data_IF_919795100614
#
_entry.id   IF_919795100614
#
_cell.length_a   1.000
_cell.length_b   1.000
_cell.length_c   1.000
_cell.angle_alpha   90.00
_cell.angle_beta   90.00
_cell.angle_gamma   90.00
#
_symmetry.space_group_name_H-M   'P 1'
#
loop_
_entity.id
_entity.type
_entity.pdbx_description
1 polymer ?
#
# COMPACT_ATOMS: atom_id res chain seq x y z
N UNK A 1 9.72 9.77 9.44
CA UNK A 1 10.67 8.77 8.72
C UNK A 1 9.91 7.93 7.77
N UNK A 2 10.07 7.85 6.54
CA UNK A 2 9.24 7.15 5.98
C UNK A 2 9.88 5.68 5.65
N UNK A 3 9.43 4.74 5.96
CA UNK A 3 9.46 3.13 6.34
C UNK A 3 9.07 2.62 5.02
N UNK A 4 9.83 2.07 4.25
CA UNK A 4 9.64 1.13 3.13
C UNK A 4 9.63 -0.60 3.21
N UNK A 5 8.90 -1.40 3.15
CA UNK A 5 9.47 -2.76 3.15
C UNK A 5 8.81 -3.56 1.98
N UNK A 6 10.10 -3.77 1.16
CA UNK A 6 9.12 -4.81 0.11
C UNK A 6 8.83 -6.32 0.35
N UNK A 7 7.71 -6.41 0.47
CA UNK A 7 7.61 -8.20 1.20
C UNK A 7 8.22 -8.78 0.22
N UNK A 8 7.97 -10.80 0.60
CA UNK A 8 8.78 -11.35 -0.51
C UNK A 8 7.81 -11.59 -1.46
N UNK A 9 7.83 -12.42 -2.36
CA UNK A 9 7.36 -13.02 -3.85
C UNK A 9 6.32 -13.84 -3.10
N UNK A 10 5.17 -14.71 -2.99
CA UNK A 10 4.42 -15.49 -2.95
C UNK A 10 4.82 -16.36 -4.00
N UNK A 11 5.68 -17.58 -4.09
CA UNK A 11 5.45 -18.26 -5.33
C UNK A 11 4.98 -19.28 -5.12
N UNK A 12 3.24 -19.44 -5.20
CA UNK A 12 2.44 -20.75 -4.95
C UNK A 12 1.89 -20.97 -6.58
N UNK A 13 1.98 -22.28 -6.76
CA UNK A 13 2.12 -22.91 -8.24
C UNK A 13 0.07 -23.12 -8.13
N UNK A 14 -0.67 -22.71 -7.30
CA UNK A 14 -2.14 -22.56 -7.57
C UNK A 14 -2.10 -21.19 -8.32
N UNK A 15 -1.28 -19.90 -8.00
CA UNK A 15 -1.53 -18.66 -8.67
C UNK A 15 -1.26 -18.24 -9.72
N UNK A 16 -2.68 -17.94 -10.09
CA UNK A 16 -2.63 -16.87 -11.47
C UNK A 16 -2.06 -15.91 -12.13
N UNK A 17 -1.75 -15.73 -10.97
CA UNK A 17 -1.11 -14.45 -10.95
C UNK A 17 0.06 -14.42 -10.44
N UNK A 18 1.29 -13.73 -10.74
CA UNK A 18 2.33 -13.01 -10.22
C UNK A 18 1.97 -12.01 -9.22
N UNK A 19 2.49 -11.52 -8.04
CA UNK A 19 2.20 -10.47 -7.60
C UNK A 19 3.65 -10.02 -6.77
N UNK A 20 3.53 -8.35 -6.60
CA UNK A 20 4.95 -7.66 -5.80
C UNK A 20 3.61 -6.84 -4.47
N UNK A 21 4.28 -6.80 -3.83
CA UNK A 21 3.66 -6.19 -2.32
C UNK A 21 4.98 -5.43 -1.58
N UNK A 22 4.33 -4.33 -1.95
CA UNK A 22 4.91 -3.01 -0.46
C UNK A 22 3.93 -2.45 0.52
N UNK A 23 5.07 -2.58 1.70
CA UNK A 23 4.85 -2.14 2.76
C UNK A 23 5.35 -0.67 2.84
N UNK A 24 4.35 0.06 3.22
CA UNK A 24 5.09 1.66 3.62
C UNK A 24 4.37 2.28 4.98
N UNK A 25 4.78 2.73 5.77
CA UNK A 25 4.88 3.56 6.91
C UNK A 25 5.12 4.97 6.68
N UNK A 26 3.66 5.49 6.34
CA UNK A 26 3.62 7.25 6.22
C UNK A 26 3.42 7.92 7.37
N UNK A 27 3.67 9.01 7.28
CA UNK A 27 2.72 10.31 8.84
C UNK A 27 2.50 11.77 7.83
N UNK A 28 1.39 12.33 7.85
CA UNK A 28 1.28 13.58 7.49
C UNK A 28 -0.81 14.15 7.70
N UNK A 29 -0.66 14.86 7.05
CA UNK A 29 -2.38 15.56 7.29
C UNK A 29 -3.02 14.66 6.88
N UNK A 30 -4.59 14.21 7.51
CA UNK A 30 -5.27 13.59 7.26
C UNK A 30 -5.57 13.64 5.93
N UNK A 31 -6.27 14.77 5.09
CA UNK A 31 -6.33 15.30 3.57
C UNK A 31 -5.59 14.92 3.28
N UNK A 32 -3.70 15.18 2.85
CA UNK A 32 -3.10 14.80 2.10
C UNK A 32 -2.93 13.29 2.34
N UNK A 33 -3.10 13.06 3.27
CA UNK A 33 -3.11 11.19 3.32
C UNK A 33 -4.24 11.04 2.26
N UNK A 34 -5.44 10.97 2.60
CA UNK A 34 -6.54 10.72 1.60
C UNK A 34 -6.64 10.87 0.15
N UNK A 35 -5.73 12.10 -0.23
CA UNK A 35 -5.26 12.48 -1.65
C UNK A 35 -4.38 11.49 -1.87
N UNK A 36 -3.40 11.18 -1.09
CA UNK A 36 -2.16 10.49 -1.56
C UNK A 36 -2.46 8.65 -1.84
N UNK A 37 -3.66 8.31 -1.12
CA UNK A 37 -4.35 7.15 -1.01
C UNK A 37 -4.97 6.61 -1.88
N UNK A 38 -5.85 7.46 -2.55
CA UNK A 38 -6.79 7.59 -3.72
C UNK A 38 -5.77 7.33 -5.07
N UNK A 39 -4.50 7.80 -5.32
CA UNK A 39 -3.56 7.48 -6.53
C UNK A 39 -3.42 6.56 -6.48
N UNK A 40 -2.91 5.48 -4.90
CA UNK A 40 -2.09 4.09 -5.05
C UNK A 40 -2.83 3.50 -5.78
N UNK A 41 -4.14 3.37 -6.33
CA UNK A 41 -5.40 2.55 -6.69
C UNK A 41 -5.49 2.74 -8.13
N UNK A 42 -4.88 1.60 -8.80
CA UNK A 42 -5.04 1.85 -10.34
C UNK A 42 -5.46 0.71 -10.94
N UNK A 43 -6.97 0.39 -11.34
CA UNK A 43 -7.27 -0.84 -11.99
C UNK A 43 -6.78 -1.00 -13.37
N UNK A 44 -5.89 0.01 -14.25
CA UNK A 44 -5.72 -0.47 -15.32
C UNK A 44 -4.22 -0.90 -14.89
N UNK A 45 -3.53 -0.76 -13.72
CA UNK A 45 -2.00 -1.15 -13.44
C UNK A 45 -2.29 -2.77 -12.39
N UNK A 46 -3.56 -3.06 -12.51
CA UNK A 46 -3.82 -3.98 -11.40
C UNK A 46 -3.04 -3.75 -9.96
N UNK A 47 -3.36 -2.83 -9.76
CA UNK A 47 -2.59 -2.02 -8.26
C UNK A 47 -3.92 -1.58 -7.40
N UNK A 48 -3.74 -2.23 -6.27
CA UNK A 48 -4.89 -1.74 -5.02
C UNK A 48 -3.66 -1.54 -3.74
N UNK A 49 -4.61 -0.53 -2.65
CA UNK A 49 -4.07 -1.23 -1.24
C UNK A 49 -5.23 -2.38 -0.86
N UNK A 50 -4.25 -3.26 -0.31
CA UNK A 50 -4.87 -4.45 0.28
C UNK A 50 -4.99 -4.39 2.23
N UNK A 51 -4.14 -3.73 2.88
CA UNK A 51 -3.96 -3.75 4.16
C UNK A 51 -3.94 -2.08 4.72
N UNK A 52 -5.08 -1.48 5.20
CA UNK A 52 -4.35 -0.18 5.79
C UNK A 52 -5.26 -0.40 7.15
N UNK A 53 -3.86 0.37 8.09
CA UNK A 53 -4.30 1.07 9.53
C UNK A 53 -3.66 2.15 9.64
N UNK A 54 -4.66 3.13 10.11
CA UNK A 54 -4.08 4.93 10.29
C UNK A 54 -4.25 4.63 12.31
N UNK A 55 -3.62 5.56 12.65
CA UNK A 55 -3.22 5.86 14.16
C UNK A 55 -3.24 7.27 14.30
N UNK A 56 -4.03 8.38 14.85
CA UNK A 56 -3.65 9.44 15.25
C UNK A 56 -2.47 9.86 16.03
N UNK A 57 -1.95 10.58 15.99
CA UNK A 57 -0.31 10.88 16.62
C UNK A 57 -0.72 11.65 17.79
N UNK A 58 -0.12 10.91 19.18
CA UNK A 58 -0.89 11.15 20.44
C UNK A 58 0.29 12.57 20.55
N UNK A 59 1.01 13.43 19.77
CA UNK A 59 1.87 14.70 20.33
C UNK A 59 1.03 15.88 19.15
N UNK A 60 0.66 15.48 17.62
CA UNK A 60 0.02 16.41 17.04
C UNK A 60 -1.44 16.13 16.44
N UNK A 61 -2.57 16.65 16.84
CA UNK A 61 -3.69 16.28 16.54
C UNK A 61 -4.06 16.57 14.95
N UNK A 62 -3.31 17.12 14.73
CA UNK A 62 -3.21 17.53 13.49
C UNK A 62 -2.70 16.21 12.03
N UNK A 63 -2.05 15.54 12.60
CA UNK A 63 -1.37 14.33 12.14
C UNK A 63 -1.99 13.06 12.36
N UNK A 64 -1.60 12.11 10.98
CA UNK A 64 -2.13 10.66 11.34
C UNK A 64 -0.89 9.82 10.68
N UNK A 65 -0.63 8.52 11.59
CA UNK A 65 -0.02 7.75 11.17
C UNK A 65 -0.83 6.54 10.44
N UNK A 66 -0.17 6.22 9.09
CA UNK A 66 -0.53 5.40 8.08
C UNK A 66 0.31 3.95 7.82
N UNK A 67 -0.17 2.88 8.07
CA UNK A 67 0.26 1.57 7.27
C UNK A 67 -0.19 1.33 6.20
N UNK A 68 0.21 1.19 5.32
CA UNK A 68 -0.45 0.53 4.01
C UNK A 68 0.28 -0.83 3.80
N UNK A 69 0.07 -1.48 3.28
CA UNK A 69 0.27 -2.79 2.07
C UNK A 69 -0.45 -2.41 0.59
N UNK A 70 0.47 -1.82 -0.51
CA UNK A 70 0.13 -1.99 -2.11
C UNK A 70 0.35 -3.40 -2.08
N UNK A 71 -0.70 -3.89 -3.35
CA UNK A 71 0.14 -4.84 -4.21
C UNK A 71 -0.49 -4.48 -5.53
N UNK A 72 0.49 -5.06 -6.78
CA UNK A 72 0.22 -4.85 -7.66
C UNK A 72 0.22 -7.01 -8.38
N UNK A 73 -0.48 -7.03 -8.85
CA UNK A 73 -0.99 -8.29 -9.84
C UNK A 73 -0.15 -8.20 -11.38
N UNK A 74 0.17 -9.52 -11.69
CA UNK A 74 0.70 -9.43 -13.31
C UNK A 74 0.22 -10.60 -13.18
N UNK A 75 -0.17 -10.17 -14.85
CA UNK A 75 -0.59 -11.32 -15.75
C UNK A 75 0.51 -11.80 -16.53
N UNK A 76 0.48 -13.24 -15.93
CA UNK A 76 1.45 -13.96 -17.26
C UNK A 76 1.01 -13.70 -18.77
N UNK A 77 2.36 -13.20 -19.86
CA UNK A 77 2.71 -13.61 -20.97
C UNK A 77 1.72 -15.28 -21.30
N UNK A 78 1.00 -15.05 -22.06
CA UNK A 78 -0.17 -15.88 -22.84
C UNK A 78 1.26 -16.74 -23.69
#
# INVERSE_FOLDING_TARGET
>A
MKRRKIQPAIEDPGLNYHRARVELEVSGREQVLYQWLDRLHSPADFRAVTFMRLNPKRDDDTQVDCQVMIEQWFVPEA
#
